data_IF_769325731320
#
_entry.id   IF_769325731320
#
_cell.length_a   1.000
_cell.length_b   1.000
_cell.length_c   1.000
_cell.angle_alpha   90.00
_cell.angle_beta   90.00
_cell.angle_gamma   90.00
#
_symmetry.space_group_name_H-M   'P 1'
#
loop_
_entity.id
_entity.type
_entity.pdbx_description
1 polymer ?
#
# COMPACT_ATOMS: atom_id res chain seq x y z
N UNK A 1 7.56 -11.17 6.36
CA UNK A 1 8.97 -11.69 6.11
C UNK A 1 9.65 -10.86 5.10
N UNK A 2 10.71 -10.63 5.14
CA UNK A 2 11.83 -9.62 4.11
C UNK A 2 11.60 -9.52 2.65
N UNK A 3 11.05 -8.51 1.98
CA UNK A 3 11.26 -8.98 0.31
C UNK A 3 9.95 -8.46 0.09
N UNK A 4 8.73 -8.07 1.39
CA UNK A 4 7.90 -7.50 1.03
C UNK A 4 7.66 -6.12 0.75
N UNK A 5 7.58 -4.68 -0.50
CA UNK A 5 7.48 -3.86 -0.62
C UNK A 5 6.75 -3.15 0.27
N UNK A 6 5.48 -3.72 1.35
CA UNK A 6 4.99 -2.95 2.32
C UNK A 6 5.02 -2.63 3.10
N UNK A 7 6.15 -3.63 3.62
CA UNK A 7 6.65 -3.12 4.59
C UNK A 7 7.62 -2.14 4.71
N UNK A 8 8.67 -2.09 3.89
CA UNK A 8 9.31 -1.43 3.63
C UNK A 8 8.93 0.27 3.21
N UNK A 9 8.15 -0.17 2.56
CA UNK A 9 7.11 1.30 2.12
C UNK A 9 6.24 2.19 4.05
N UNK A 10 5.86 0.91 4.66
CA UNK A 10 5.70 1.59 6.37
C UNK A 10 6.29 1.72 7.10
N UNK A 11 7.78 0.84 6.61
CA UNK A 11 8.68 1.50 8.05
C UNK A 11 9.48 2.94 7.13
N UNK A 12 9.29 3.31 6.19
CA UNK A 12 9.77 4.61 5.66
C UNK A 12 8.65 5.68 5.85
N UNK A 13 7.54 5.43 6.19
CA UNK A 13 6.60 6.71 5.88
C UNK A 13 6.37 6.43 7.94
N UNK A 14 6.28 5.65 8.74
CA UNK A 14 6.56 6.06 10.34
C UNK A 14 8.06 6.21 10.97
N UNK A 15 8.71 6.36 10.00
CA UNK A 15 10.15 6.67 10.77
C UNK A 15 10.83 5.36 11.35
N UNK A 16 12.25 5.40 11.62
CA UNK A 16 12.63 4.02 12.80
C UNK A 16 12.47 4.65 14.02
N UNK A 17 11.97 3.52 14.74
CA UNK A 17 11.66 3.65 16.01
C UNK A 17 12.57 4.49 17.05
N UNK A 18 11.96 5.17 17.49
CA UNK A 18 12.97 6.46 18.59
C UNK A 18 13.94 5.10 19.48
N UNK A 19 14.91 5.27 19.70
CA UNK A 19 15.69 4.11 20.42
C UNK A 19 15.09 4.21 22.08
N UNK A 20 14.19 5.31 21.99
CA UNK A 20 13.36 5.17 23.76
C UNK A 20 12.18 4.26 24.15
N UNK A 21 11.71 3.31 22.54
CA UNK A 21 10.74 2.51 23.10
C UNK A 21 11.46 1.43 22.68
N UNK A 22 11.82 0.37 23.67
CA UNK A 22 11.73 -0.97 23.73
C UNK A 22 11.13 -1.88 22.76
N UNK A 23 11.72 -2.36 21.19
CA UNK A 23 10.86 -2.61 20.04
C UNK A 23 9.69 -3.90 20.65
N UNK A 24 8.88 -3.02 20.68
CA UNK A 24 7.61 -3.96 20.38
C UNK A 24 7.96 -5.30 19.75
N UNK A 25 7.65 -6.91 19.90
CA UNK A 25 8.34 -7.84 18.76
C UNK A 25 7.42 -7.04 17.56
N UNK A 26 8.60 -7.18 16.56
CA UNK A 26 8.33 -6.33 15.44
C UNK A 26 7.84 -8.09 14.36
N UNK A 27 6.03 -8.25 14.37
CA UNK A 27 5.62 -9.82 14.21
C UNK A 27 5.55 -9.73 12.77
N UNK A 28 6.52 -10.32 11.82
CA UNK A 28 6.18 -10.73 10.30
C UNK A 28 5.39 -11.85 9.91
N UNK A 29 4.03 -11.25 9.26
CA UNK A 29 3.73 -12.28 8.58
C UNK A 29 3.93 -11.61 6.74
N UNK A 30 4.06 -13.25 5.60
CA UNK A 30 4.30 -12.73 4.63
C UNK A 30 3.01 -12.45 3.81
N UNK A 31 1.76 -12.44 4.52
CA UNK A 31 0.27 -12.20 4.17
C UNK A 31 -0.17 -11.62 4.57
N UNK A 32 -0.87 -10.32 3.84
CA UNK A 32 -1.50 -9.75 4.77
C UNK A 32 -2.82 -10.44 5.44
N UNK A 33 -3.23 -11.28 5.13
CA UNK A 33 -4.12 -12.20 6.06
C UNK A 33 -3.50 -12.83 7.43
N UNK A 34 -2.64 -13.25 7.09
CA UNK A 34 -1.71 -13.30 8.43
C UNK A 34 -1.71 -12.77 9.13
N UNK A 35 -1.09 -11.56 8.97
CA UNK A 35 -1.13 -10.12 9.83
C UNK A 35 -2.58 -9.61 10.15
N UNK A 36 -3.35 -9.50 9.63
CA UNK A 36 -4.98 -9.53 10.20
C UNK A 36 -5.11 -10.19 11.02
N UNK A 37 -4.86 -11.51 10.96
CA UNK A 37 -5.47 -12.66 11.92
C UNK A 37 -4.32 -12.26 13.16
N UNK A 38 -3.32 -11.81 13.00
CA UNK A 38 -2.78 -11.42 14.41
C UNK A 38 -3.26 -10.21 14.96
N UNK A 39 -3.61 -9.49 14.32
CA UNK A 39 -4.44 -8.46 15.08
C UNK A 39 -5.81 -8.23 15.88
N UNK A 40 -6.27 -9.53 14.71
CA UNK A 40 -7.49 -9.87 15.47
C UNK A 40 -7.47 -10.64 16.67
N UNK A 41 -6.65 -11.45 17.06
CA UNK A 41 -5.58 -12.11 18.35
C UNK A 41 -4.59 -10.72 19.08
N UNK A 42 -5.24 -9.36 18.79
CA UNK A 42 -4.35 -8.80 19.70
C UNK A 42 -3.37 -8.51 19.94
N UNK A 43 -2.14 -9.11 19.19
CA UNK A 43 -0.78 -8.99 18.91
C UNK A 43 -0.29 -7.72 18.45
N UNK A 44 -1.11 -6.44 17.97
CA UNK A 44 -0.91 -5.57 18.11
C UNK A 44 -2.05 -4.42 16.97
N UNK A 45 -0.87 -3.48 16.25
CA UNK A 45 -1.63 -3.13 15.28
C UNK A 45 -1.43 -2.89 13.59
N UNK A 46 -1.72 -2.64 12.42
CA UNK A 46 -1.08 -2.56 11.62
C UNK A 46 -1.33 -1.71 10.91
N UNK A 47 -1.06 -1.60 9.34
CA UNK A 47 -1.54 -0.68 8.21
C UNK A 47 -1.47 -1.48 7.29
N UNK A 48 -2.42 -1.21 6.23
CA UNK A 48 -3.08 -2.08 5.07
C UNK A 48 -3.20 -1.02 4.24
N UNK A 49 -2.95 -1.10 2.99
CA UNK A 49 -3.57 -0.88 1.77
C UNK A 49 -5.09 -0.40 1.61
N UNK A 50 -5.60 1.21 1.23
CA UNK A 50 -7.01 0.91 1.39
C UNK A 50 -7.96 0.43 0.64
N UNK A 51 -6.97 -0.43 -0.38
CA UNK A 51 -7.57 -1.70 -1.23
C UNK A 51 -8.36 -2.67 -0.77
N UNK A 52 -7.65 -3.04 0.57
CA UNK A 52 -7.80 -4.18 1.19
C UNK A 52 -9.17 -3.58 2.30
N UNK A 53 -9.03 -2.22 3.18
CA UNK A 53 -10.14 -1.74 3.87
C UNK A 53 -11.44 -2.61 3.92
N UNK A 54 -12.54 -2.63 2.47
CA UNK A 54 -13.25 -3.53 1.95
C UNK A 54 -13.69 -4.85 2.83
N UNK A 55 -12.38 -5.65 3.33
CA UNK A 55 -12.81 -6.82 3.14
C UNK A 55 -12.35 -6.71 5.02
N UNK A 56 -12.52 -6.00 5.91
CA UNK A 56 -12.30 -5.66 6.95
C UNK A 56 -13.37 -4.74 7.74
N UNK A 57 -14.13 -4.18 7.26
CA UNK A 57 -14.85 -3.25 7.63
C UNK A 57 -15.84 -3.69 8.68
N UNK A 58 -16.45 -4.76 8.24
CA UNK A 58 -17.68 -5.30 8.89
C UNK A 58 -17.32 -6.45 10.11
N UNK A 59 -15.67 -6.40 9.99
CA UNK A 59 -15.10 -7.30 11.39
C UNK A 59 -15.68 -7.07 12.84
N UNK A 60 -15.86 -7.53 13.42
CA UNK A 60 -16.11 -7.06 15.04
C UNK A 60 -14.71 -7.29 15.68
N UNK A 61 -13.34 -7.54 15.82
CA UNK A 61 -12.55 -7.60 16.14
C UNK A 61 -11.37 -6.79 15.64
N UNK A 62 -11.65 -5.94 14.58
CA UNK A 62 -10.41 -4.82 14.43
C UNK A 62 -11.56 -3.93 13.66
N UNK A 63 -10.71 -2.95 14.40
CA UNK A 63 -11.58 -1.23 13.85
C UNK A 63 -10.22 -0.85 12.92
N UNK A 64 -10.61 -0.62 11.90
CA UNK A 64 -10.25 0.27 10.84
C UNK A 64 -9.93 1.91 11.62
N UNK A 65 -9.22 2.63 11.31
CA UNK A 65 -8.81 3.74 11.24
C UNK A 65 -7.83 4.65 10.18
N UNK A 66 -8.58 5.65 10.07
CA UNK A 66 -8.15 6.28 8.37
C UNK A 66 -6.94 6.98 8.70
N UNK A 67 -6.01 7.47 7.90
CA UNK A 67 -4.88 8.27 8.26
C UNK A 67 -5.50 9.84 7.54
N UNK A 68 -5.42 10.97 8.74
CA UNK A 68 -6.16 12.04 8.18
C UNK A 68 -5.11 13.18 7.22
N UNK A 69 -5.88 13.84 6.09
CA UNK A 69 -4.52 14.98 5.26
C UNK A 69 -4.19 16.00 6.31
N UNK A 70 -3.01 16.63 5.90
CA UNK A 70 -2.19 15.79 4.59
C UNK A 70 -2.00 14.89 4.34
N UNK A 71 -1.25 14.38 5.88
CA UNK A 71 -0.16 13.43 5.64
C UNK A 71 -0.85 11.67 5.57
N UNK A 72 -1.43 11.32 4.13
CA UNK A 72 -1.88 10.10 3.78
C UNK A 72 -0.84 9.20 2.99
N UNK A 73 -0.09 8.45 3.62
CA UNK A 73 0.95 7.33 2.94
C UNK A 73 0.19 6.85 1.75
N UNK A 74 0.74 7.40 0.44
CA UNK A 74 0.29 6.81 -0.75
C UNK A 74 1.63 6.01 -1.05
N UNK A 75 1.39 5.51 -2.34
CA UNK A 75 2.15 4.18 -3.01
C UNK A 75 1.72 4.18 -4.56
N UNK A 76 2.92 4.07 -5.33
CA UNK A 76 2.64 3.59 -6.84
C UNK A 76 2.65 2.34 -7.37
N UNK A 77 1.37 2.13 -7.83
CA UNK A 77 1.24 1.03 -8.49
C UNK A 77 1.44 0.49 -9.84
N UNK A 78 2.17 0.14 -10.56
CA UNK A 78 2.61 0.07 -11.83
C UNK A 78 2.61 -1.42 -12.38
N UNK A 79 2.06 -1.42 -14.03
CA UNK A 79 1.81 -2.54 -14.98
C UNK A 79 3.34 -2.91 -15.42
N UNK A 80 4.38 -3.97 -15.24
CA UNK A 80 5.54 -4.32 -15.57
C UNK A 80 5.40 -5.39 -16.66
N UNK A 81 6.30 -5.14 -17.75
CA UNK A 81 6.27 -6.19 -19.00
C UNK A 81 7.92 -6.37 -19.25
N UNK A 82 8.23 -7.28 -19.89
CA UNK A 82 9.27 -7.84 -20.94
C UNK A 82 9.66 -6.31 -21.93
N UNK A 83 10.38 -5.91 -22.52
CA UNK A 83 10.15 -5.30 -23.80
C UNK A 83 9.98 -5.89 -24.80
N UNK A 84 10.69 -7.66 -24.80
CA UNK A 84 10.07 -8.69 -25.68
C UNK A 84 8.91 -8.94 -25.75
N UNK A 85 7.90 -8.50 -25.35
CA UNK A 85 6.31 -9.33 -25.02
C UNK A 85 5.68 -9.03 -26.23
N UNK A 86 5.58 -10.02 -26.48
CA UNK A 86 4.40 -10.27 -28.24
C UNK A 86 3.41 -9.75 -28.54
N UNK A 87 2.75 -9.97 -27.10
CA UNK A 87 0.95 -9.60 -27.55
C UNK A 87 0.98 -8.08 -26.65
N UNK A 88 1.77 -7.12 -27.66
CA UNK A 88 0.98 -5.41 -27.32
C UNK A 88 -0.36 -5.06 -27.17
N UNK A 89 -1.37 -5.91 -28.10
CA UNK A 89 -2.31 -5.62 -27.99
C UNK A 89 -3.36 -6.18 -26.76
N UNK A 90 -2.92 -7.27 -25.99
CA UNK A 90 -3.21 -7.93 -24.91
C UNK A 90 -2.71 -7.06 -23.40
N UNK A 91 -1.22 -6.36 -23.85
CA UNK A 91 -1.52 -5.68 -23.05
C UNK A 91 -2.31 -3.73 -22.73
N UNK A 92 -2.03 -3.71 -23.97
CA UNK A 92 -3.14 -2.50 -24.31
C UNK A 92 -4.55 -2.64 -23.31
N UNK A 93 -5.13 -3.74 -24.05
CA UNK A 93 -6.46 -4.60 -23.28
C UNK A 93 -6.47 -4.50 -21.59
N UNK A 94 -5.32 -5.03 -21.26
CA UNK A 94 -5.51 -5.49 -19.66
C UNK A 94 -5.07 -3.68 -19.29
N UNK A 95 -4.52 -2.33 -19.61
CA UNK A 95 -3.68 -2.01 -19.38
C UNK A 95 -5.29 -0.99 -19.02
N UNK A 96 -6.01 -0.43 -20.06
CA UNK A 96 -6.96 -0.32 -20.11
C UNK A 96 -8.22 -0.92 -19.06
N UNK A 97 -8.19 -2.03 -19.00
CA UNK A 97 -9.41 -2.34 -18.03
C UNK A 97 -8.73 -2.56 -16.48
N UNK A 98 -7.49 -2.13 -16.15
CA UNK A 98 -6.63 -2.11 -15.09
C UNK A 98 -7.76 -0.19 -15.00
N UNK A 99 -7.41 0.33 -15.67
CA UNK A 99 -7.48 1.78 -15.17
C UNK A 99 -9.08 2.15 -15.38
N UNK A 100 -10.10 1.37 -15.64
CA UNK A 100 -11.73 1.20 -15.43
C UNK A 100 -11.90 0.93 -14.21
N UNK A 101 -11.24 0.08 -12.94
CA UNK A 101 -10.90 -0.21 -12.06
C UNK A 101 -11.19 0.97 -10.94
N UNK A 102 -12.65 1.21 -10.24
CA UNK A 102 -12.41 1.73 -9.52
C UNK A 102 -12.36 1.09 -7.90
N UNK A 103 -11.23 1.51 -7.60
CA UNK A 103 -10.48 0.50 -6.59
C UNK A 103 -10.74 1.73 -5.18
N UNK A 104 -11.06 1.13 -4.22
CA UNK A 104 -10.66 1.70 -2.90
C UNK A 104 -9.69 2.80 -1.99
N UNK A 105 -9.06 4.17 -2.47
CA UNK A 105 -7.91 4.59 -2.28
C UNK A 105 -6.93 4.60 -3.75
N UNK A 106 -7.43 4.29 -4.78
CA UNK A 106 -6.94 4.33 -6.02
C UNK A 106 -7.18 5.47 -6.51
N UNK A 107 -6.00 6.09 -7.15
CA UNK A 107 -6.01 7.44 -8.25
C UNK A 107 -5.47 6.75 -9.17
N UNK A 108 -5.80 7.23 -10.38
CA UNK A 108 -5.48 7.01 -11.74
C UNK A 108 -4.33 7.84 -11.80
N UNK A 109 -3.27 7.75 -12.33
CA UNK A 109 -1.54 8.22 -12.68
C UNK A 109 -1.89 8.43 -13.95
N UNK A 110 -1.66 9.65 -14.29
CA UNK A 110 -1.58 10.10 -15.83
C UNK A 110 -0.51 8.71 -16.69
N UNK A 111 -0.75 8.97 -17.67
CA UNK A 111 0.33 7.49 -18.46
C UNK A 111 1.49 8.43 -18.55
N UNK A 112 1.89 9.50 -18.87
CA UNK A 112 3.06 10.63 -18.99
C UNK A 112 3.77 11.22 -17.30
N UNK A 113 3.01 10.78 -16.33
CA UNK A 113 3.91 10.69 -14.90
C UNK A 113 5.45 10.17 -15.13
N UNK A 114 6.28 11.34 -14.74
CA UNK A 114 7.50 10.29 -14.64
C UNK A 114 7.90 9.50 -13.71
N UNK A 115 8.05 8.11 -13.66
CA UNK A 115 8.38 7.26 -12.47
C UNK A 115 8.96 8.07 -11.03
N UNK A 116 9.38 9.31 -11.36
CA UNK A 116 10.67 9.59 -9.91
C UNK A 116 9.67 11.03 -9.43
N UNK A 117 8.41 11.06 -10.24
CA UNK A 117 7.80 12.11 -8.87
C UNK A 117 6.91 11.27 -8.30
N UNK A 118 7.43 12.10 -7.23
CA UNK A 118 6.17 11.37 -5.76
C UNK A 118 5.02 12.42 -5.90
N UNK A 119 3.78 12.11 -5.49
CA UNK A 119 2.24 12.99 -5.81
C UNK A 119 2.63 13.27 -3.91
N UNK A 120 3.36 14.30 -3.63
CA UNK A 120 3.33 14.94 -2.40
C UNK A 120 4.43 16.08 -1.63
N UNK A 121 5.23 16.56 -2.45
CA UNK A 121 6.08 17.46 -2.04
C UNK A 121 5.69 19.25 -2.90
N UNK A 122 4.65 19.43 -2.06
CA UNK A 122 3.88 20.90 -1.95
C UNK A 122 5.28 21.71 -1.79
N UNK A 123 6.87 22.13 -2.04
CA UNK A 123 7.16 23.31 -1.23
C UNK A 123 6.40 24.40 -0.97
N UNK A 124 6.62 24.32 0.26
CA UNK A 124 6.28 25.88 0.97
C UNK A 124 7.54 26.78 0.54
N UNK A 125 7.02 27.77 -0.76
CA UNK A 125 7.60 29.37 -0.73
C UNK A 125 7.17 30.23 0.76
#
# INVERSE_FOLDING_TARGET
GHGHCLRDQILAYCGSPQSDVKPRQQIEGSSLQTIMNMVEQGLGMTIIPATAAPYFRNDPLVRLIAFMPPDVPMRRISLVWRKSFPRQASLQALTEEVGRLKLQGALPIAPDANPGQQPGTMHSV
#
